data_IF_127643369595
#
_entry.id   IF_127643369595
#
_cell.length_a   1.000
_cell.length_b   1.000
_cell.length_c   1.000
_cell.angle_alpha   90.00
_cell.angle_beta   90.00
_cell.angle_gamma   90.00
#
_symmetry.space_group_name_H-M   'P 1'
#
loop_
_entity.id
_entity.type
_entity.pdbx_description
1 polymer ?
#
# COMPACT_ATOMS: atom_id res chain seq x y z
N UNK A 1 -44.05 -25.57 -57.83
CA UNK A 1 -42.94 -26.43 -57.44
C UNK A 1 -41.73 -25.33 -57.33
N UNK A 2 -42.16 -24.71 -58.48
CA UNK A 2 -40.54 -23.28 -58.33
C UNK A 2 -40.91 -22.04 -57.84
N UNK A 3 -42.14 -21.57 -57.14
CA UNK A 3 -42.14 -20.48 -56.51
C UNK A 3 -42.06 -20.85 -54.72
N UNK A 4 -41.59 -22.19 -54.57
CA UNK A 4 -41.35 -22.20 -53.07
C UNK A 4 -39.84 -22.42 -53.14
N UNK A 5 -39.19 -22.94 -53.94
CA UNK A 5 -37.67 -22.51 -54.06
C UNK A 5 -36.89 -21.52 -53.91
N UNK A 6 -37.43 -20.40 -54.79
CA UNK A 6 -36.97 -19.03 -54.36
C UNK A 6 -37.18 -18.84 -53.32
N UNK A 7 -38.77 -18.61 -52.48
CA UNK A 7 -38.77 -17.98 -51.12
C UNK A 7 -38.40 -18.81 -50.32
N UNK A 8 -37.81 -20.20 -50.31
CA UNK A 8 -37.01 -20.96 -48.87
C UNK A 8 -35.19 -19.94 -49.31
N UNK A 9 -34.64 -20.20 -50.66
CA UNK A 9 -33.33 -19.32 -50.86
C UNK A 9 -33.46 -17.87 -50.35
N UNK A 10 -34.53 -17.13 -50.93
CA UNK A 10 -34.74 -15.48 -49.81
C UNK A 10 -34.87 -15.88 -48.73
N UNK A 11 -35.51 -16.43 -47.89
CA UNK A 11 -35.62 -16.80 -46.82
C UNK A 11 -34.33 -17.33 -45.68
N UNK A 12 -33.24 -18.13 -46.42
CA UNK A 12 -32.08 -18.39 -46.01
C UNK A 12 -30.80 -17.45 -46.19
N UNK A 13 -31.37 -16.59 -47.29
CA UNK A 13 -30.14 -15.07 -47.81
C UNK A 13 -30.07 -14.20 -46.49
N UNK A 14 -31.69 -14.17 -46.20
CA UNK A 14 -32.03 -12.91 -45.25
C UNK A 14 -31.78 -13.20 -43.36
N UNK A 15 -31.77 -14.73 -43.48
CA UNK A 15 -31.18 -14.78 -42.17
C UNK A 15 -29.71 -14.95 -42.07
N UNK A 16 -28.75 -15.29 -42.98
CA UNK A 16 -27.26 -15.29 -43.12
C UNK A 16 -26.86 -13.29 -43.06
N UNK A 17 -27.71 -12.81 -43.78
CA UNK A 17 -27.66 -11.02 -43.23
C UNK A 17 -27.73 -10.82 -42.14
N UNK A 18 -28.76 -11.49 -41.42
CA UNK A 18 -28.95 -11.31 -39.88
C UNK A 18 -27.86 -11.84 -39.17
N UNK A 19 -27.38 -13.22 -39.32
CA UNK A 19 -26.09 -13.37 -38.60
C UNK A 19 -24.86 -12.59 -38.62
N UNK A 20 -24.48 -12.11 -39.57
CA UNK A 20 -23.32 -10.96 -40.00
C UNK A 20 -23.51 -9.91 -39.24
N UNK A 21 -24.70 -9.49 -38.39
CA UNK A 21 -24.90 -8.26 -38.04
C UNK A 21 -24.62 -8.97 -36.49
N UNK A 22 -24.72 -9.97 -35.65
CA UNK A 22 -23.83 -10.04 -34.50
C UNK A 22 -22.83 -9.58 -34.38
N UNK A 23 -22.70 -8.41 -34.15
CA UNK A 23 -21.67 -7.51 -33.92
C UNK A 23 -20.87 -8.01 -32.44
N UNK A 24 -19.87 -7.98 -32.89
CA UNK A 24 -18.45 -7.78 -32.10
C UNK A 24 -18.80 -6.86 -31.09
N UNK A 25 -19.23 -6.91 -29.94
CA UNK A 25 -19.33 -5.96 -28.70
C UNK A 25 -17.81 -4.89 -28.92
N UNK A 26 -17.82 -4.04 -29.08
CA UNK A 26 -16.24 -3.60 -29.04
C UNK A 26 -15.46 -3.74 -27.70
N UNK A 27 -14.55 -4.48 -28.08
CA UNK A 27 -13.68 -4.88 -26.98
C UNK A 27 -12.79 -3.84 -26.02
N UNK A 28 -14.09 -3.65 -24.61
CA UNK A 28 -14.01 -2.77 -23.93
C UNK A 28 -12.55 -1.92 -23.73
N UNK A 29 -12.14 -0.96 -23.72
CA UNK A 29 -10.78 -0.58 -23.11
C UNK A 29 -10.23 -1.22 -22.01
N UNK A 30 -9.03 -1.60 -21.65
CA UNK A 30 -8.49 -2.52 -20.53
C UNK A 30 -7.69 -1.35 -20.10
N UNK A 31 -7.20 -1.14 -18.49
CA UNK A 31 -6.78 -0.63 -17.64
C UNK A 31 -5.71 -1.63 -16.99
N UNK A 32 -4.56 -1.23 -17.12
CA UNK A 32 -3.60 -2.66 -16.65
C UNK A 32 -3.46 -1.69 -15.15
N UNK A 33 -3.45 -2.46 -13.90
CA UNK A 33 -3.23 -1.66 -13.02
C UNK A 33 -2.36 -2.90 -11.87
N UNK A 34 -1.05 -2.41 -11.78
CA UNK A 34 0.03 -3.21 -10.91
C UNK A 34 0.18 -2.40 -9.98
N UNK A 35 -0.37 -3.17 -7.90
CA UNK A 35 -0.76 -2.48 -7.44
C UNK A 35 -0.62 -4.00 -5.94
N UNK A 36 -0.79 -3.49 -4.90
CA UNK A 36 -0.11 -4.41 -3.63
C UNK A 36 -1.56 -5.42 -3.46
N UNK A 37 -1.63 -6.18 -2.95
CA UNK A 37 -2.58 -7.46 -2.72
C UNK A 37 -3.53 -6.42 -1.62
N UNK A 38 -4.83 -6.87 -1.74
CA UNK A 38 -6.04 -6.84 -0.47
C UNK A 38 -5.90 -4.93 -0.52
N UNK A 39 -5.65 -4.19 -1.38
CA UNK A 39 -5.29 -3.08 -0.76
C UNK A 39 -5.80 -1.89 -2.01
N UNK A 40 -7.01 -1.93 -2.27
CA UNK A 40 -8.25 -1.52 -2.96
C UNK A 40 -10.08 -2.71 -3.05
N UNK A 41 -10.54 -1.32 -2.86
CA UNK A 41 -12.22 -2.03 -2.67
C UNK A 41 -12.41 -2.37 -4.04
N UNK A 42 -12.47 -3.73 -4.33
CA UNK A 42 -12.88 -4.46 -5.59
C UNK A 42 -14.61 -3.96 -5.82
N UNK A 43 -15.52 -3.32 -5.13
CA UNK A 43 -16.85 -2.48 -5.25
C UNK A 43 -16.62 -1.43 -6.48
N UNK A 44 -15.44 -0.83 -5.96
CA UNK A 44 -14.79 0.52 -6.65
C UNK A 44 -14.45 0.43 -7.73
N UNK A 45 -13.80 -0.78 -7.64
CA UNK A 45 -12.67 -1.71 -9.15
C UNK A 45 -14.98 -1.15 -10.39
N UNK A 46 -15.22 -2.17 -9.67
CA UNK A 46 -16.47 -2.71 -11.11
C UNK A 46 -17.08 -1.52 -11.11
N UNK A 47 -17.33 -0.41 -9.96
CA UNK A 47 -18.37 1.20 -10.64
C UNK A 47 -17.25 2.12 -11.57
N UNK A 48 -16.32 1.99 -11.84
CA UNK A 48 -14.92 2.28 -12.63
C UNK A 48 -15.55 1.72 -14.22
N UNK A 49 -14.98 0.40 -13.92
CA UNK A 49 -15.77 -0.18 -14.81
C UNK A 49 -16.91 0.29 -15.87
N UNK A 50 -18.08 -0.42 -14.79
CA UNK A 50 -19.32 0.45 -15.66
C UNK A 50 -19.55 1.42 -16.16
N UNK A 51 -19.03 2.81 -14.65
CA UNK A 51 -18.98 4.36 -15.37
C UNK A 51 -18.24 4.85 -16.79
N UNK A 52 -16.95 3.87 -16.97
CA UNK A 52 -15.92 4.29 -17.80
C UNK A 52 -16.44 3.71 -19.09
N UNK A 53 -17.26 2.12 -18.75
CA UNK A 53 -17.36 1.44 -20.06
C UNK A 53 -15.92 0.64 -20.31
N UNK A 54 -15.02 -0.21 -19.60
CA UNK A 54 -13.68 -0.41 -19.69
C UNK A 54 -13.61 -1.87 -19.09
N UNK A 55 -12.30 -2.53 -18.74
CA UNK A 55 -11.99 -3.59 -17.83
C UNK A 55 -11.20 -2.98 -17.08
N UNK A 56 -11.09 -3.17 -16.01
CA UNK A 56 -9.44 -3.41 -15.61
C UNK A 56 -8.90 -4.72 -15.16
N UNK A 57 -7.78 -4.80 -15.10
CA UNK A 57 -6.91 -5.98 -14.99
C UNK A 57 -5.98 -5.75 -13.94
N UNK A 58 -6.01 -6.36 -12.66
CA UNK A 58 -5.39 -6.18 -11.93
C UNK A 58 -3.72 -7.27 -11.44
N UNK A 59 -3.07 -6.97 -11.29
CA UNK A 59 -2.17 -7.65 -10.89
C UNK A 59 -1.66 -7.35 -9.92
N UNK A 60 -0.61 -8.17 -8.91
CA UNK A 60 -0.30 -8.08 -7.83
C UNK A 60 1.47 -8.14 -7.58
N UNK A 61 1.80 -7.47 -6.66
CA UNK A 61 3.06 -7.28 -6.33
C UNK A 61 3.40 -7.50 -4.46
N UNK A 62 4.15 -8.21 -3.97
CA UNK A 62 4.69 -8.11 -2.62
C UNK A 62 5.76 -7.39 -1.86
N UNK A 63 6.55 -6.46 -2.68
CA UNK A 63 7.54 -5.35 -2.79
C UNK A 63 7.91 -4.35 -3.98
N UNK A 64 8.20 -3.78 -3.27
CA UNK A 64 8.85 -2.42 -4.33
C UNK A 64 9.83 -2.98 -5.14
N UNK A 65 10.51 -3.44 -4.84
CA UNK A 65 11.95 -4.26 -5.38
C UNK A 65 11.51 -5.06 -6.48
N UNK A 66 10.80 -6.18 -6.31
CA UNK A 66 10.04 -6.96 -7.27
C UNK A 66 9.38 -6.05 -8.49
N UNK A 67 8.95 -5.43 -8.03
CA UNK A 67 7.64 -4.43 -9.14
C UNK A 67 8.62 -3.88 -9.46
N UNK A 68 9.50 -3.27 -9.24
CA UNK A 68 11.28 -1.90 -9.72
C UNK A 68 11.84 -3.14 -10.55
N UNK A 69 11.84 -4.71 -10.48
CA UNK A 69 13.05 -4.95 -11.48
C UNK A 69 12.04 -5.80 -12.66
N UNK A 70 11.12 -5.83 -12.01
CA UNK A 70 10.12 -6.25 -13.20
C UNK A 70 9.80 -5.42 -14.83
N UNK A 71 9.56 -4.02 -13.68
CA UNK A 71 9.60 -2.87 -14.88
C UNK A 71 10.78 -2.31 -15.68
N UNK A 72 11.87 -2.31 -14.70
CA UNK A 72 13.16 -1.90 -15.28
C UNK A 72 13.34 -3.05 -16.58
N UNK A 73 13.37 -4.41 -16.10
CA UNK A 73 13.57 -5.27 -17.45
C UNK A 73 12.22 -5.57 -18.47
N UNK A 74 11.93 -4.76 -18.45
CA UNK A 74 11.22 -4.49 -19.72
C UNK A 74 9.50 -4.40 -20.29
N UNK A 75 9.07 -5.41 -18.41
CA UNK A 75 7.57 -5.73 -18.27
C UNK A 75 6.85 -4.43 -18.65
N UNK A 76 6.17 -4.56 -20.30
CA UNK A 76 4.92 -3.44 -20.35
C UNK A 76 3.74 -4.34 -20.62
N UNK A 77 2.89 -3.17 -20.27
CA UNK A 77 1.64 -3.46 -20.66
C UNK A 77 0.73 -2.97 -19.19
N UNK A 78 1.74 -2.43 -18.55
CA UNK A 78 0.66 -1.58 -16.87
C UNK A 78 0.54 0.13 -17.10
N UNK A 79 -0.57 0.21 -17.33
CA UNK A 79 -0.74 1.81 -17.07
C UNK A 79 -0.46 2.46 -15.88
N UNK A 80 -1.16 1.46 -14.84
CA UNK A 80 -1.21 2.68 -13.16
C UNK A 80 0.07 1.47 -12.64
N UNK A 81 1.03 1.80 -11.72
CA UNK A 81 1.85 1.35 -10.28
C UNK A 81 1.65 2.08 -9.65
N UNK A 82 1.43 1.28 -7.92
CA UNK A 82 1.23 1.72 -6.70
C UNK A 82 2.51 1.59 -5.67
N UNK A 83 3.74 2.13 -6.56
CA UNK A 83 4.77 2.04 -5.30
C UNK A 83 4.93 3.21 -4.32
N UNK A 84 5.56 2.57 -3.11
CA UNK A 84 5.96 3.51 -2.12
C UNK A 84 6.72 4.71 -2.54
N UNK A 85 6.74 6.31 -1.91
CA UNK A 85 7.10 7.12 -2.07
C UNK A 85 8.81 7.22 -2.82
N UNK A 86 9.41 6.42 -1.51
CA UNK A 86 11.28 6.21 -1.56
C UNK A 86 11.49 5.60 -3.24
N UNK A 87 10.19 4.62 -3.51
CA UNK A 87 10.38 4.30 -4.96
C UNK A 87 9.96 4.72 -6.10
N UNK A 88 9.03 6.06 -5.73
CA UNK A 88 8.94 7.13 -6.88
C UNK A 88 10.17 7.98 -7.84
N UNK A 89 10.62 8.22 -5.91
CA UNK A 89 12.34 8.94 -6.30
C UNK A 89 13.05 7.63 -7.50
N UNK A 90 12.90 6.55 -7.44
CA UNK A 90 13.98 5.80 -8.22
C UNK A 90 13.79 6.13 -9.69
N UNK A 91 12.20 5.31 -9.61
CA UNK A 91 11.26 5.79 -10.81
C UNK A 91 11.62 6.42 -11.44
N UNK A 92 11.64 7.76 -11.00
CA UNK A 92 11.76 9.38 -11.71
C UNK A 92 12.98 9.26 -12.39
N UNK A 93 14.22 8.89 -11.27
CA UNK A 93 15.69 8.88 -11.81
C UNK A 93 15.68 8.13 -13.35
N UNK A 94 15.15 7.20 -13.34
CA UNK A 94 15.29 6.22 -14.43
C UNK A 94 14.28 6.07 -15.28
N UNK A 95 13.53 7.39 -15.34
CA UNK A 95 12.36 7.94 -16.44
C UNK A 95 11.64 6.34 -16.65
N UNK A 96 10.81 6.23 -16.03
CA UNK A 96 9.98 4.95 -15.88
C UNK A 96 8.76 6.03 -16.08
N UNK A 97 8.61 6.92 -15.25
CA UNK A 97 6.93 7.42 -15.01
C UNK A 97 6.51 8.71 -16.11
N UNK A 98 5.95 8.87 -16.54
CA UNK A 98 4.62 9.70 -17.65
C UNK A 98 4.96 11.01 -16.29
N UNK A 99 5.36 12.22 -16.66
CA UNK A 99 5.00 13.46 -16.03
C UNK A 99 3.77 13.79 -16.30
N UNK A 100 3.14 14.07 -14.67
CA UNK A 100 1.39 14.24 -14.98
C UNK A 100 0.94 15.58 -15.52
N UNK A 101 -0.02 15.25 -16.17
CA UNK A 101 -0.64 17.14 -16.67
C UNK A 101 -2.01 16.99 -15.34
N UNK A 102 -1.52 17.88 -14.65
CA UNK A 102 -2.68 18.04 -13.62
C UNK A 102 -4.26 18.63 -13.80
N UNK A 103 -4.42 19.06 -14.86
CA UNK A 103 -5.61 19.99 -15.51
C UNK A 103 -6.39 18.44 -15.96
N UNK A 104 -5.65 17.53 -16.02
CA UNK A 104 -6.63 16.10 -16.10
C UNK A 104 -7.18 15.72 -14.79
N UNK A 105 -6.45 15.90 -13.43
CA UNK A 105 -7.14 15.38 -12.22
C UNK A 105 -7.32 16.32 -11.49
N UNK A 106 -8.63 16.90 -11.51
CA UNK A 106 -9.44 17.86 -11.25
C UNK A 106 -9.82 17.93 -9.44
N UNK A 107 -9.50 16.69 -9.14
CA UNK A 107 -9.84 16.22 -7.40
C UNK A 107 -8.28 16.34 -7.11
N UNK A 108 -7.32 16.64 -7.36
CA UNK A 108 -5.77 16.82 -6.71
C UNK A 108 -6.31 17.98 -5.55
N UNK A 109 -7.27 18.92 -5.36
CA UNK A 109 -7.37 19.93 -4.75
C UNK A 109 -8.24 19.47 -2.81
N UNK A 110 -8.70 17.95 -3.45
CA UNK A 110 -9.26 17.13 -2.22
C UNK A 110 -7.92 16.67 -1.55
N UNK A 111 -6.47 16.56 -1.56
CA UNK A 111 -5.16 16.47 -1.29
C UNK A 111 -5.01 16.89 0.12
N UNK A 112 -4.53 16.19 1.60
CA UNK A 112 -4.65 16.83 2.66
C UNK A 112 -3.31 17.11 2.53
N UNK A 113 -2.96 18.83 2.78
CA UNK A 113 -1.63 19.16 2.81
C UNK A 113 -0.83 18.29 3.86
N UNK A 114 -1.62 18.02 5.28
CA UNK A 114 -0.26 17.56 6.25
C UNK A 114 0.33 16.29 5.89
N UNK A 115 -0.45 16.25 4.74
CA UNK A 115 0.26 14.30 4.28
C UNK A 115 0.89 14.86 2.67
N UNK A 116 0.99 15.88 2.42
CA UNK A 116 1.62 16.27 1.11
C UNK A 116 2.42 17.80 1.29
N UNK A 117 3.35 18.55 0.59
CA UNK A 117 4.39 17.31 -0.63
C UNK A 117 5.07 16.33 0.17
N UNK A 118 5.49 15.31 -0.93
CA UNK A 118 6.59 14.24 0.32
C UNK A 118 8.05 14.93 -0.49
N UNK A 119 9.03 15.06 -0.01
CA UNK A 119 9.83 15.09 -0.49
C UNK A 119 11.01 14.76 -1.65
N UNK A 120 10.11 13.10 -2.18
CA UNK A 120 10.27 12.88 -3.02
C UNK A 120 9.97 12.94 -4.62
N UNK A 121 9.00 14.14 -4.52
CA UNK A 121 8.09 14.36 -5.52
C UNK A 121 7.28 15.76 -5.16
N UNK A 122 8.11 16.79 -4.61
CA UNK A 122 7.47 18.09 -3.60
C UNK A 122 6.49 18.66 -4.94
N UNK A 123 6.18 18.91 -6.09
CA UNK A 123 5.03 19.18 -6.94
C UNK A 123 4.11 18.09 -7.37
N UNK A 124 4.14 17.14 -6.80
CA UNK A 124 3.77 15.63 -7.41
C UNK A 124 3.26 15.69 -9.04
N UNK A 125 4.39 16.23 -9.59
CA UNK A 125 4.99 15.83 -10.79
C UNK A 125 4.54 14.55 -11.25
N UNK A 126 4.92 13.77 -10.75
CA UNK A 126 5.39 12.14 -11.12
C UNK A 126 4.30 11.31 -10.33
N UNK A 127 3.65 11.82 -9.48
CA UNK A 127 2.47 11.12 -8.45
C UNK A 127 1.59 11.60 -7.72
N UNK A 128 0.51 10.63 -7.65
CA UNK A 128 -0.38 11.35 -6.53
C UNK A 128 -0.48 10.11 -5.62
N UNK A 129 -0.38 10.82 -3.86
CA UNK A 129 -0.77 10.12 -2.94
C UNK A 129 -1.88 9.44 -2.79
N UNK A 130 -1.65 8.01 -2.37
CA UNK A 130 -2.96 7.14 -2.65
C UNK A 130 -3.26 6.78 -0.81
N UNK A 131 -2.14 6.19 -0.65
CA UNK A 131 -2.47 5.92 1.06
C UNK A 131 -1.85 6.18 1.92
N UNK A 132 -1.95 6.48 3.16
CA UNK A 132 -0.64 6.60 3.96
C UNK A 132 -0.75 5.58 4.95
N UNK A 133 0.25 4.75 4.82
CA UNK A 133 0.38 3.82 6.00
C UNK A 133 1.62 4.26 7.23
N UNK A 134 1.14 3.72 8.07
CA UNK A 134 2.42 3.10 9.20
C UNK A 134 2.21 2.30 9.92
N UNK A 135 3.67 1.54 10.76
CA UNK A 135 4.13 0.48 11.42
C UNK A 135 3.74 0.56 12.98
N UNK A 136 3.40 -0.26 13.58
CA UNK A 136 3.08 -0.19 14.85
C UNK A 136 3.29 -1.79 15.25
N UNK A 137 2.58 -1.88 16.39
CA UNK A 137 2.86 -2.76 17.69
C UNK A 137 1.40 -3.57 17.38
N UNK A 138 0.59 -4.21 16.40
CA UNK A 138 -0.37 -5.14 16.78
C UNK A 138 -0.67 -6.24 18.02
N UNK A 139 -1.29 -6.64 18.46
CA UNK A 139 -0.66 -7.05 19.82
C UNK A 139 -2.81 -7.78 20.67
N UNK A 140 -2.20 -8.52 21.71
CA UNK A 140 -3.33 -9.47 22.01
C UNK A 140 -3.61 -8.54 23.31
N UNK A 141 -4.86 -8.21 23.58
CA UNK A 141 -5.12 -7.55 24.85
C UNK A 141 -4.93 -8.51 26.20
N UNK A 142 -5.07 -9.50 25.64
CA UNK A 142 -5.46 -10.52 27.17
C UNK A 142 -4.17 -10.74 27.39
N UNK A 143 -3.10 -10.47 26.47
CA UNK A 143 -1.60 -10.93 26.51
C UNK A 143 -0.12 -9.97 27.47
N UNK A 144 -1.38 -8.56 26.88
CA UNK A 144 -0.13 -7.51 27.40
C UNK A 144 -0.36 -6.72 28.52
N UNK A 145 -1.17 -7.65 29.25
CA UNK A 145 -1.65 -6.77 31.05
C UNK A 145 -1.86 -5.63 30.85
N UNK A 146 -2.97 -5.05 32.00
CA UNK A 146 -3.72 -3.73 32.18
C UNK A 146 -2.86 -2.28 32.25
N UNK A 147 -1.60 -2.66 32.30
CA UNK A 147 -0.71 -1.39 32.29
C UNK A 147 0.30 -1.76 31.16
N UNK A 148 0.08 -1.97 29.28
CA UNK A 148 0.74 -1.83 28.65
C UNK A 148 1.14 -0.59 27.79
N UNK A 149 2.15 -0.17 27.73
CA UNK A 149 2.51 0.87 27.45
C UNK A 149 3.09 0.39 26.31
N UNK A 150 2.40 1.05 24.67
CA UNK A 150 3.04 0.55 23.75
C UNK A 150 4.31 1.22 23.15
N UNK A 151 5.09 0.23 23.44
CA UNK A 151 6.71 0.82 22.81
C UNK A 151 7.81 -0.57 22.48
N UNK A 152 8.20 0.11 21.95
CA UNK A 152 9.44 -1.09 20.67
C UNK A 152 10.59 -1.48 21.91
N UNK A 153 10.52 -1.59 22.66
CA UNK A 153 10.97 -2.24 23.47
C UNK A 153 10.29 -3.43 23.76
N UNK A 154 9.36 -3.64 23.82
CA UNK A 154 7.83 -5.00 23.82
C UNK A 154 9.24 -6.19 23.08
N UNK A 155 10.03 -6.19 22.38
CA UNK A 155 10.48 -7.37 21.83
C UNK A 155 11.87 -7.66 22.48
N UNK A 156 11.93 -6.57 23.40
CA UNK A 156 13.41 -7.40 24.55
C UNK A 156 12.66 -8.24 25.73
N UNK A 157 11.46 -8.22 25.50
CA UNK A 157 11.08 -8.73 27.23
C UNK A 157 10.94 -10.63 26.69
N UNK A 158 11.89 -10.43 27.07
CA UNK A 158 11.96 -12.53 27.01
C UNK A 158 10.49 -13.16 27.54
N UNK A 159 9.93 -12.65 28.45
CA UNK A 159 8.29 -13.27 28.90
C UNK A 159 7.61 -13.90 27.49
N UNK A 160 7.79 -12.97 26.37
CA UNK A 160 7.20 -13.44 25.38
C UNK A 160 7.98 -13.99 24.32
N UNK A 161 9.20 -14.25 24.41
CA UNK A 161 10.34 -14.87 23.83
C UNK A 161 9.13 -16.49 22.68
N UNK A 162 9.52 -16.24 21.76
CA UNK A 162 8.27 -17.03 20.61
C UNK A 162 7.37 -16.53 20.25
N UNK A 163 7.20 -16.23 20.66
CA UNK A 163 5.53 -15.09 20.86
C UNK A 163 5.26 -13.90 19.85
N UNK A 164 6.43 -13.45 19.42
CA UNK A 164 6.42 -12.00 18.91
C UNK A 164 7.45 -12.40 17.65
N UNK A 165 7.07 -11.58 16.71
CA UNK A 165 7.42 -11.22 15.14
C UNK A 165 7.71 -9.95 15.08
N UNK A 166 8.75 -9.55 13.76
CA UNK A 166 8.62 -8.48 13.14
C UNK A 166 8.58 -8.39 11.53
N UNK A 167 8.54 -7.33 10.99
CA UNK A 167 8.40 -7.34 9.89
C UNK A 167 9.65 -7.76 9.00
N UNK A 168 9.61 -8.32 8.27
CA UNK A 168 10.85 -9.30 7.13
C UNK A 168 11.24 -8.01 5.90
N UNK A 169 10.86 -6.58 6.37
CA UNK A 169 10.90 -5.37 5.93
C UNK A 169 12.19 -4.89 6.95
N UNK A 170 13.52 -4.45 5.77
CA UNK A 170 14.13 -3.97 6.02
C UNK A 170 14.50 -2.90 6.99
N UNK A 171 13.96 -1.29 5.99
CA UNK A 171 13.39 -0.52 6.67
C UNK A 171 12.74 -0.01 7.36
N UNK A 172 11.36 -1.14 7.68
CA UNK A 172 10.75 -0.90 8.63
C UNK A 172 11.12 -1.67 10.28
N UNK A 173 11.95 -2.54 10.10
CA UNK A 173 12.85 -3.39 11.51
C UNK A 173 13.68 -2.63 11.74
N UNK A 174 14.79 -1.79 10.77
CA UNK A 174 16.19 -0.82 11.53
C UNK A 174 15.07 0.06 12.20
N UNK A 175 14.31 0.66 11.30
CA UNK A 175 13.54 1.90 11.63
C UNK A 175 12.76 1.90 12.79
N UNK A 176 12.30 0.94 13.29
CA UNK A 176 11.85 0.44 14.84
C UNK A 176 13.07 0.42 15.70
N UNK A 177 14.05 -0.37 15.66
CA UNK A 177 15.25 -0.62 16.64
C UNK A 177 15.59 1.39 16.61
N UNK A 178 16.06 1.89 15.40
CA UNK A 178 16.29 3.34 15.13
C UNK A 178 15.66 4.40 15.98
N UNK A 179 14.48 4.42 16.47
CA UNK A 179 12.81 5.04 17.16
C UNK A 179 13.16 4.93 18.51
N UNK A 180 13.38 3.41 18.61
CA UNK A 180 13.81 3.12 20.20
C UNK A 180 14.73 3.74 20.12
N UNK A 181 15.87 3.41 20.04
CA UNK A 181 16.95 4.35 20.50
C UNK A 181 17.72 5.82 19.81
N UNK A 182 16.31 6.46 19.40
CA UNK A 182 16.31 8.05 19.42
C UNK A 182 16.86 8.44 17.98
N UNK A 183 16.95 7.72 16.98
CA UNK A 183 17.53 8.23 15.96
C UNK A 183 16.45 8.08 14.90
N UNK A 184 16.71 9.17 14.06
CA UNK A 184 16.12 8.96 12.64
C UNK A 184 15.94 7.86 12.02
N UNK A 185 15.11 7.37 11.46
CA UNK A 185 14.83 6.32 10.37
C UNK A 185 15.63 6.10 9.07
N UNK A 186 15.89 7.27 9.03
CA UNK A 186 16.45 7.74 7.34
C UNK A 186 17.99 8.16 7.94
N UNK A 187 18.73 8.30 9.04
CA UNK A 187 19.49 8.21 9.22
C UNK A 187 21.03 7.48 8.58
N UNK A 188 21.89 7.85 7.83
CA UNK A 188 23.02 7.23 7.31
C UNK A 188 24.19 7.54 7.46
N UNK A 189 24.29 7.62 9.07
CA UNK A 189 25.55 7.27 10.37
C UNK A 189 25.41 5.89 10.25
N UNK A 190 26.56 5.71 10.19
CA UNK A 190 27.29 4.05 10.25
C UNK A 190 27.10 3.79 11.80
N UNK A 191 27.46 4.55 12.63
CA UNK A 191 27.76 4.54 14.07
C UNK A 191 26.09 4.27 14.78
N UNK A 192 25.03 4.76 14.33
CA UNK A 192 23.98 4.84 14.37
C UNK A 192 23.19 3.55 14.10
N UNK A 193 23.14 2.99 12.91
CA UNK A 193 23.13 2.06 12.58
C UNK A 193 23.64 0.77 13.03
N UNK A 194 25.06 0.60 13.61
CA UNK A 194 25.32 -0.45 14.47
C UNK A 194 24.83 -0.50 15.39
N UNK A 195 24.43 0.35 16.00
CA UNK A 195 23.92 0.79 17.41
C UNK A 195 21.85 0.06 17.05
N UNK A 196 21.54 0.29 16.24
CA UNK A 196 20.05 -0.57 16.05
C UNK A 196 20.63 -1.90 15.24
N UNK A 197 21.51 -2.23 14.75
CA UNK A 197 21.71 -3.43 14.89
C UNK A 197 22.33 -4.40 15.90
N UNK A 198 22.64 -3.85 16.93
CA UNK A 198 22.60 -4.42 18.30
C UNK A 198 21.60 -4.53 18.89
N UNK A 199 20.77 -3.67 19.06
CA UNK A 199 19.46 -3.65 19.04
C UNK A 199 18.46 -4.93 18.39
N UNK A 200 18.28 -4.87 17.37
CA UNK A 200 17.72 -5.46 16.80
C UNK A 200 18.46 -7.32 16.57
N UNK A 201 19.66 -7.63 16.92
CA UNK A 201 20.19 -8.67 17.30
C UNK A 201 19.71 -9.31 18.69
N UNK A 202 19.40 -8.11 19.89
CA UNK A 202 19.04 -8.63 21.17
C UNK A 202 17.68 -8.89 21.04
N UNK A 203 16.98 -8.23 19.96
CA UNK A 203 15.26 -8.34 20.07
C UNK A 203 15.17 -10.00 19.28
N UNK A 204 15.97 -10.33 18.18
CA UNK A 204 15.87 -11.26 17.48
C UNK A 204 15.72 -12.59 18.26
N UNK A 205 16.37 -12.78 19.48
CA UNK A 205 16.43 -13.79 20.48
C UNK A 205 14.97 -14.04 21.04
N UNK A 206 14.38 -12.86 20.86
CA UNK A 206 12.83 -13.67 21.36
C UNK A 206 11.83 -13.55 20.41
N UNK A 207 12.20 -13.08 19.13
CA UNK A 207 11.03 -13.15 17.98
C UNK A 207 10.96 -15.27 17.77
N UNK A 208 9.80 -15.41 17.53
CA UNK A 208 9.21 -16.66 16.57
C UNK A 208 10.15 -16.52 15.18
N UNK A 209 10.31 -15.17 14.83
CA UNK A 209 10.92 -15.26 13.33
C UNK A 209 10.31 -13.69 12.73
N UNK A 210 11.02 -13.44 11.84
CA UNK A 210 10.93 -12.07 10.97
C UNK A 210 10.10 -12.47 9.81
N UNK A 211 8.82 -12.11 9.35
CA UNK A 211 8.16 -12.27 8.43
C UNK A 211 7.16 -11.11 8.18
N UNK A 212 6.74 -11.48 6.43
CA UNK A 212 6.04 -9.99 6.02
C UNK A 212 4.70 -10.29 5.95
N UNK A 213 3.59 -11.64 6.47
CA UNK A 213 2.69 -11.52 5.86
C UNK A 213 1.76 -12.13 7.22
N UNK A 214 2.13 -13.67 7.69
CA UNK A 214 1.74 -14.27 8.50
C UNK A 214 1.53 -13.90 9.93
N UNK A 215 2.14 -12.37 10.01
CA UNK A 215 1.79 -12.50 11.59
C UNK A 215 0.08 -12.10 11.84
N UNK A 216 -0.73 -11.80 10.65
CA UNK A 216 -2.53 -11.50 10.53
C UNK A 216 -2.71 -13.24 11.07
N UNK A 217 -2.44 -13.69 10.71
CA UNK A 217 -3.29 -15.12 10.70
C UNK A 217 -2.71 -15.58 12.37
N UNK A 218 -1.25 -15.27 12.68
CA UNK A 218 -0.55 -15.60 14.18
C UNK A 218 -1.13 -14.42 15.29
N UNK A 219 -1.84 -13.38 14.93
CA UNK A 219 -2.58 -12.80 15.61
C UNK A 219 -3.83 -13.56 16.26
N UNK A 220 -4.57 -13.65 14.82
CA UNK A 220 -5.88 -14.14 14.60
C UNK A 220 -5.81 -16.11 15.88
N UNK A 221 -4.74 -16.42 15.40
CA UNK A 221 -5.13 -17.69 16.20
C UNK A 221 -4.50 -17.93 17.33
N UNK A 222 -3.73 -16.20 17.90
CA UNK A 222 -3.24 -16.30 19.71
C UNK A 222 -1.83 -17.28 19.36
N UNK A 223 -1.25 -17.52 17.73
CA UNK A 223 0.31 -18.17 17.73
C UNK A 223 0.89 -16.96 18.36
N UNK A 224 1.11 -15.57 18.37
CA UNK A 224 1.62 -14.20 18.40
C UNK A 224 1.10 -13.73 19.83
N UNK A 225 1.85 -13.03 20.02
CA UNK A 225 1.46 -12.08 20.95
C UNK A 225 1.08 -10.62 21.10
N UNK A 226 2.40 -10.70 20.31
CA UNK A 226 3.24 -9.22 19.81
C UNK A 226 3.62 -9.30 18.36
N UNK A 227 2.99 -8.43 17.43
CA UNK A 227 3.70 -7.97 16.12
C UNK A 227 3.85 -6.78 15.52
N UNK A 228 5.35 -7.07 14.89
CA UNK A 228 5.61 -5.46 14.17
C UNK A 228 4.78 -5.44 13.10
N UNK A 229 3.43 -4.87 12.91
CA UNK A 229 2.55 -4.95 11.13
C UNK A 229 2.33 -3.70 11.06
N UNK A 230 1.40 -3.48 9.82
CA UNK A 230 1.06 -2.39 9.70
C UNK A 230 -0.24 -2.03 9.95
N UNK A 231 -0.86 -0.62 10.28
CA UNK A 231 -1.65 -0.27 10.62
C UNK A 231 -2.69 -0.80 9.86
N UNK A 232 -3.29 -1.17 9.04
CA UNK A 232 -4.11 -1.12 8.21
C UNK A 232 -4.97 -2.51 8.28
N UNK A 233 -3.53 -3.51 7.95
CA UNK A 233 -3.58 -5.35 8.17
C UNK A 233 -3.80 -5.96 9.80
N UNK A 234 -3.51 -5.08 10.58
CA UNK A 234 -4.19 -5.34 11.98
C UNK A 234 -5.26 -5.28 12.07
N UNK A 235 -6.01 -3.57 11.85
CA UNK A 235 -7.47 -3.04 11.75
C UNK A 235 -8.28 -4.49 11.18
N UNK A 236 -7.85 -4.49 10.06
CA UNK A 236 -8.87 -5.76 8.99
C UNK A 236 -8.85 -6.78 10.09
N UNK A 237 -7.94 -7.75 10.63
CA UNK A 237 -7.69 -8.92 11.49
C UNK A 237 -8.68 -8.01 13.45
N UNK A 238 -9.01 -7.44 13.36
CA UNK A 238 -9.55 -6.88 14.70
C UNK A 238 -11.24 -7.18 14.44
N UNK A 239 -11.62 -7.58 13.51
CA UNK A 239 -13.03 -8.10 13.08
C UNK A 239 -13.06 -9.33 13.24
N UNK A 240 -12.19 -10.17 13.14
CA UNK A 240 -12.14 -11.72 13.49
C UNK A 240 -11.28 -12.07 14.53
N UNK A 241 -10.86 -11.05 15.35
CA UNK A 241 -10.39 -11.23 17.03
C UNK A 241 -10.58 -10.33 17.21
N UNK A 242 -11.61 -10.03 18.12
CA UNK A 242 -11.67 -8.70 19.34
C UNK A 242 -10.60 -8.32 20.73
N UNK A 243 -9.77 -9.48 20.88
CA UNK A 243 -8.68 -9.39 21.60
C UNK A 243 -7.45 -8.74 20.91
N UNK A 244 -7.21 -8.48 19.40
CA UNK A 244 -6.57 -7.83 18.89
C UNK A 244 -6.80 -6.95 18.64
N UNK A 245 -5.73 -5.71 19.53
CA UNK A 245 -5.31 -4.39 19.14
C UNK A 245 -4.19 -3.91 18.43
N UNK A 246 -3.98 -2.66 18.40
CA UNK A 246 -3.19 -2.18 17.43
C UNK A 246 -2.62 -0.57 18.02
N UNK A 247 -1.34 -0.50 18.40
CA UNK A 247 -1.09 0.84 18.74
C UNK A 247 0.40 1.38 18.45
N UNK A 248 0.63 2.56 18.13
CA UNK A 248 1.48 3.28 17.83
C UNK A 248 2.51 3.12 18.78
N UNK A 249 4.04 2.70 18.86
CA UNK A 249 5.10 2.87 19.98
C UNK A 249 5.08 4.06 20.49
N UNK A 250 5.54 4.62 21.97
CA UNK A 250 5.71 5.95 22.23
C UNK A 250 6.87 6.82 21.77
N UNK A 251 7.56 5.96 21.36
CA UNK A 251 8.67 6.62 20.88
C UNK A 251 8.66 6.76 19.09
N UNK A 252 7.90 6.52 18.09
CA UNK A 252 7.02 6.97 16.82
C UNK A 252 7.63 5.84 16.27
N UNK A 253 7.81 6.10 14.71
CA UNK A 253 7.79 4.92 13.76
C UNK A 253 7.06 5.59 12.24
N UNK A 254 7.66 4.54 11.07
CA UNK A 254 7.66 5.16 9.97
C UNK A 254 6.30 5.49 9.52
N UNK A 255 6.19 6.70 8.64
CA UNK A 255 4.98 6.76 7.86
C UNK A 255 5.56 6.34 6.52
N UNK A 256 4.67 5.64 5.90
CA UNK A 256 4.89 5.40 4.03
C UNK A 256 3.62 5.84 3.82
N UNK A 257 4.21 6.58 2.39
CA UNK A 257 2.89 6.85 1.00
C UNK A 257 3.20 6.12 0.16
N UNK A 258 2.27 5.65 -0.19
CA UNK A 258 1.78 4.67 -1.25
C UNK A 258 1.40 5.69 -2.48
N UNK A 259 1.42 5.89 -3.76
CA UNK A 259 1.31 7.01 -4.84
C UNK A 259 1.25 5.85 -5.85
N UNK A 260 -0.06 6.55 -6.47
CA UNK A 260 -0.26 6.25 -7.72
C UNK A 260 0.34 7.16 -8.85
N UNK A 261 0.91 6.03 -10.08
CA UNK A 261 1.64 6.72 -10.93
C UNK A 261 1.38 6.25 -12.26
N UNK A 262 1.28 6.94 -13.33
CA UNK A 262 1.22 6.58 -14.26
C UNK A 262 3.04 6.31 -15.39
N UNK A 263 2.56 4.75 -15.52
CA UNK A 263 4.30 4.50 -16.29
C UNK A 263 4.15 5.15 -18.15
N UNK A 264 5.27 5.75 -17.73
CA UNK A 264 5.61 6.52 -19.22
C UNK A 264 5.09 5.66 -20.74
N UNK A 265 5.39 4.65 -20.63
CA UNK A 265 5.00 3.50 -21.94
C UNK A 265 3.40 3.28 -21.57
N UNK A 266 2.78 3.46 -20.31
CA UNK A 266 1.20 3.91 -20.48
C UNK A 266 0.13 3.41 -21.86
N UNK A 267 -0.42 2.50 -22.13
CA UNK A 267 -0.88 2.45 -23.40
C UNK A 267 -2.22 3.22 -23.25
N UNK A 268 -3.07 3.37 -22.06
CA UNK A 268 -4.39 3.70 -21.87
C UNK A 268 -4.42 5.43 -20.89
N UNK A 269 -3.33 6.27 -21.32
CA UNK A 269 -2.99 7.27 -20.23
C UNK A 269 -4.11 8.23 -19.42
N UNK A 270 -4.96 8.33 -21.00
CA UNK A 270 -6.26 8.83 -20.42
C UNK A 270 -7.63 8.12 -19.73
N UNK A 271 -7.30 6.79 -19.60
CA UNK A 271 -8.07 5.94 -18.79
C UNK A 271 -7.15 5.90 -17.07
N UNK A 272 -6.22 6.12 -17.26
CA UNK A 272 -6.05 6.02 -16.10
C UNK A 272 -5.60 7.20 -15.45
N UNK A 273 -5.62 8.73 -16.07
CA UNK A 273 -6.00 9.80 -15.61
C UNK A 273 -7.42 10.13 -14.60
N UNK A 274 -8.25 9.46 -15.33
CA UNK A 274 -9.68 9.31 -14.98
C UNK A 274 -9.73 8.06 -14.26
N UNK A 275 -8.87 6.93 -13.55
CA UNK A 275 -8.86 6.26 -12.54
C UNK A 275 -8.38 7.14 -11.11
N UNK A 276 -6.76 8.20 -11.56
CA UNK A 276 -6.59 8.66 -10.42
C UNK A 276 -7.44 9.25 -10.18
N UNK A 277 -8.65 10.74 -10.92
CA UNK A 277 -9.17 11.44 -10.43
C UNK A 277 -10.87 10.57 -10.54
N UNK A 278 -10.78 9.94 -9.82
CA UNK A 278 -12.04 9.16 -9.85
C UNK A 278 -11.28 8.79 -8.25
N UNK A 279 -10.64 7.82 -7.80
CA UNK A 279 -9.63 7.45 -6.76
C UNK A 279 -9.41 8.53 -5.49
N UNK A 280 -9.19 10.07 -5.80
CA UNK A 280 -9.43 11.51 -5.42
C UNK A 280 -10.96 12.02 -5.29
N UNK A 281 -12.09 11.14 -5.67
CA UNK A 281 -13.15 11.60 -4.94
C UNK A 281 -13.01 11.79 -3.75
N UNK A 282 -14.11 12.55 -2.87
CA UNK A 282 -14.03 12.26 -1.52
C UNK A 282 -14.77 11.05 -1.15
N UNK A 283 -15.77 10.99 -1.58
CA UNK A 283 -16.62 9.48 -1.34
C UNK A 283 -16.20 8.09 -1.81
N UNK A 284 -15.13 8.07 -3.04
CA UNK A 284 -14.58 7.12 -3.52
C UNK A 284 -13.60 6.48 -2.15
N UNK A 285 -12.88 7.76 -2.12
CA UNK A 285 -11.49 7.57 -1.24
C UNK A 285 -12.14 6.78 0.07
N UNK A 286 -13.27 7.91 0.41
CA UNK A 286 -13.67 7.70 1.91
C UNK A 286 -14.16 5.69 2.24
N UNK A 287 -15.39 5.55 0.94
CA UNK A 287 -15.47 3.47 0.99
C UNK A 287 -14.13 3.31 0.83
N UNK A 288 -12.61 3.91 0.23
CA UNK A 288 -11.42 2.60 0.23
C UNK A 288 -11.17 2.68 1.75
N UNK A 289 -11.02 3.82 2.33
CA UNK A 289 -10.47 3.67 3.87
C UNK A 289 -11.28 2.38 4.64
N UNK A 290 -12.69 3.54 4.46
CA UNK A 290 -13.92 2.12 5.36
C UNK A 290 -13.25 0.37 4.91
N UNK A 291 -13.05 0.30 3.49
CA UNK A 291 -12.57 -1.05 3.51
C UNK A 291 -11.24 -1.66 3.84
N UNK A 292 -10.45 -0.90 3.26
CA UNK A 292 -8.72 -0.96 3.60
C UNK A 292 -8.09 -0.56 5.06
N UNK A 293 -8.91 0.15 5.59
CA UNK A 293 -8.48 1.15 7.04
C UNK A 293 -6.69 1.53 6.63
N UNK A 294 -6.43 1.65 5.95
CA UNK A 294 -5.24 2.90 5.29
C UNK A 294 -6.16 4.53 5.29
N UNK A 295 -4.82 5.50 5.93
CA UNK A 295 -5.79 6.68 5.23
C UNK A 295 -5.53 7.20 3.71
N UNK A 296 -5.92 7.44 2.97
CA UNK A 296 -5.98 8.55 1.86
C UNK A 296 -6.23 9.50 2.17
N UNK A 297 -5.10 10.65 1.82
CA UNK A 297 -4.74 11.71 2.67
C UNK A 297 -5.75 12.65 1.45
N UNK A 298 -6.82 12.34 1.80
CA UNK A 298 -7.89 13.29 1.49
C UNK A 298 -9.14 13.90 2.27
N UNK A 299 -9.21 15.18 2.48
CA UNK A 299 -9.57 15.75 3.16
C UNK A 299 -11.34 15.78 2.65
N UNK A 300 -11.65 15.87 1.79
CA UNK A 300 -13.15 15.83 1.42
C UNK A 300 -13.77 14.54 2.08
N UNK A 301 -12.48 13.46 1.91
CA UNK A 301 -13.29 12.20 2.63
C UNK A 301 -14.03 11.71 3.79
N UNK A 302 -12.90 13.03 4.85
CA UNK A 302 -12.88 12.87 6.37
C UNK A 302 -14.41 12.69 6.19
N UNK A 303 -15.21 13.82 5.65
CA UNK A 303 -17.24 13.98 6.28
C UNK A 303 -17.47 12.37 6.36
N UNK A 304 -17.23 11.90 5.16
CA UNK A 304 -17.88 10.72 4.84
C UNK A 304 -17.48 9.19 5.76
N UNK A 305 -16.36 9.46 6.34
CA UNK A 305 -15.97 8.21 7.79
C UNK A 305 -16.97 7.86 8.38
N UNK A 306 -17.14 6.88 9.11
CA UNK A 306 -17.68 6.50 9.99
C UNK A 306 -17.10 6.83 11.15
N UNK A 307 -17.75 7.14 12.26
CA UNK A 307 -17.33 7.02 13.25
C UNK A 307 -16.21 6.20 14.04
N UNK A 308 -16.04 5.05 13.76
CA UNK A 308 -15.10 4.05 14.19
C UNK A 308 -14.00 4.83 13.15
N UNK A 309 -13.81 5.06 12.11
CA UNK A 309 -12.52 5.35 11.47
C UNK A 309 -11.98 6.93 11.92
N UNK A 310 -13.31 7.36 11.86
CA UNK A 310 -12.84 9.21 12.72
C UNK A 310 -12.16 9.10 14.13
N UNK A 311 -12.20 7.78 14.79
CA UNK A 311 -12.08 7.77 16.09
C UNK A 311 -10.97 7.23 16.60
N UNK A 312 -10.02 6.35 15.43
CA UNK A 312 -8.89 5.53 15.41
C UNK A 312 -7.93 6.33 14.86
N UNK A 313 -6.78 6.65 15.82
CA UNK A 313 -5.65 7.63 15.72
C UNK A 313 -4.85 6.92 14.96
N UNK A 314 -4.54 5.55 15.06
CA UNK A 314 -3.62 5.13 13.64
C UNK A 314 -3.99 5.55 12.18
N UNK A 315 -5.24 5.84 11.82
CA UNK A 315 -6.07 6.40 10.86
C UNK A 315 -6.18 7.90 10.53
N UNK A 316 -6.38 8.55 11.75
CA UNK A 316 -6.38 9.55 11.55
C UNK A 316 -5.77 10.10 12.30
N UNK A 317 -4.18 10.07 12.49
CA UNK A 317 -3.50 10.61 13.24
C UNK A 317 -3.03 12.08 13.90
N UNK A 318 -3.39 12.29 14.86
CA UNK A 318 -3.05 13.42 15.50
C UNK A 318 -1.98 14.13 15.09
N UNK A 319 -1.82 15.85 14.89
CA UNK A 319 -0.72 16.27 15.11
C UNK A 319 0.38 16.34 16.33
N UNK A 320 0.59 15.68 17.30
CA UNK A 320 1.04 15.01 18.32
C UNK A 320 1.48 13.64 18.02
N UNK A 321 0.95 12.89 16.90
CA UNK A 321 1.35 11.42 17.02
C UNK A 321 2.40 11.79 15.63
N UNK A 322 1.97 12.67 14.53
CA UNK A 322 2.80 12.83 12.96
C UNK A 322 4.03 13.26 13.63
N UNK A 323 4.16 14.38 14.71
CA UNK A 323 5.66 15.27 15.14
C UNK A 323 6.21 14.00 15.34
N UNK A 324 5.78 12.53 16.24
CA UNK A 324 6.94 11.64 16.55
C UNK A 324 7.39 10.42 15.10
N UNK A 325 6.59 10.64 14.17
CA UNK A 325 6.48 9.68 12.90
C UNK A 325 7.46 10.34 12.35
N UNK A 326 8.24 9.66 11.24
CA UNK A 326 8.82 9.88 9.78
C UNK A 326 8.71 9.36 8.70
N UNK A 327 8.17 9.92 7.77
CA UNK A 327 8.50 9.42 6.36
C UNK A 327 9.63 8.66 5.63
N UNK A 328 9.68 7.42 5.33
CA UNK A 328 10.56 6.85 4.97
C UNK A 328 11.23 7.64 3.37
N UNK A 329 12.39 8.22 3.63
CA UNK A 329 12.90 8.84 2.45
C UNK A 329 13.88 7.69 1.78
N UNK A 330 14.27 7.81 0.37
CA UNK A 330 15.33 7.34 -0.49
C UNK A 330 16.13 7.46 -0.05
N UNK A 331 17.80 6.61 0.64
CA UNK A 331 18.39 7.35 0.99
C UNK A 331 19.78 6.87 -0.13
N UNK A 332 19.45 6.67 -1.36
CA UNK A 332 20.26 6.51 -2.73
C UNK A 332 21.39 5.59 -2.34
N UNK A 333 22.25 5.57 -2.41
CA UNK A 333 23.91 4.57 -2.34
C UNK A 333 24.09 3.91 -0.47
N UNK A 334 23.16 5.29 0.35
CA UNK A 334 23.10 4.53 1.23
C UNK A 334 22.41 3.22 1.58
N UNK A 335 21.39 3.24 0.98
CA UNK A 335 20.72 1.39 1.02
C UNK A 335 21.22 0.44 0.89
N UNK A 336 22.45 0.54 0.67
CA UNK A 336 23.49 -0.46 0.76
C UNK A 336 24.14 -1.03 2.06
N UNK A 337 24.02 0.52 3.16
CA UNK A 337 24.76 -0.13 4.35
C UNK A 337 23.39 -0.60 5.31
N UNK A 338 21.79 -0.37 4.89
CA UNK A 338 21.12 -0.90 5.54
C UNK A 338 21.00 -2.39 5.03
N UNK A 339 20.88 -2.60 3.74
CA UNK A 339 20.87 -3.90 3.22
C UNK A 339 22.37 -4.92 4.08
N UNK A 340 23.77 -4.09 4.01
CA UNK A 340 24.79 -5.10 5.24
C UNK A 340 24.24 -5.59 6.35
N UNK A 341 23.71 -4.35 6.91
CA UNK A 341 22.81 -3.98 8.40
C UNK A 341 22.10 -5.50 8.91
N UNK A 342 21.37 -5.28 7.55
CA UNK A 342 19.86 -6.42 7.48
C UNK A 342 19.99 -7.38 7.06
N UNK A 343 21.46 -7.76 6.59
CA UNK A 343 22.16 -9.05 6.48
C UNK A 343 22.22 -9.71 8.05
N UNK A 344 23.57 -8.74 7.96
CA UNK A 344 24.13 -9.28 9.61
C UNK A 344 23.06 -9.71 10.22
N UNK A 345 21.90 -9.04 10.78
CA UNK A 345 20.63 -9.11 11.45
C UNK A 345 20.46 -10.59 11.16
N UNK A 346 19.84 -10.79 10.00
CA UNK A 346 19.41 -12.13 9.54
C UNK A 346 20.41 -13.11 9.83
N UNK A 347 21.72 -13.01 9.79
CA UNK A 347 22.69 -14.45 9.67
C UNK A 347 23.24 -14.52 11.70
N UNK A 348 22.76 -13.31 12.06
CA UNK A 348 23.41 -13.33 13.73
C UNK A 348 22.39 -14.60 14.29
N UNK A 349 23.28 -15.19 15.36
CA UNK A 349 22.74 -16.69 15.59
C UNK A 349 21.99 -16.11 17.60
#
# INVERSE_FOLDING_TARGET
MQNTKTLLVTAMSILILISLFSGCAPEKNKLYIYNWSDYINESLVKRFEDENNCKIILDYFDSNETMYAKLKAGAAGYDIVFPSGYMVSLMVKDGLLLKLDHTKISNLKNLDERYTPFSFDENQEFSVPYMISNTGIGYLKSKSGDNFEPSWNIFADSKYKGRMTMLNDMREAIGAALKYIGYSINTTDIMELESAKKVLIGWKHNLAKFEADQYKNGLVSQEFYFSQGYSGDVYQIMSENKDIAYAIPKEGTTLASDNMVILKNAKNTELAYRFINFMLDGKVAAENIEYIYYLAPNKDAYQYLSDEIKGNPAILMSDEILKKCEVMADLGESNELYSKIWDEVKAAK
#
